data_IF_574214478564
#
_entry.id   IF_574214478564
#
_cell.length_a   1.000
_cell.length_b   1.000
_cell.length_c   1.000
_cell.angle_alpha   90.00
_cell.angle_beta   90.00
_cell.angle_gamma   90.00
#
_symmetry.space_group_name_H-M   'P 1'
#
loop_
_entity.id
_entity.type
_entity.pdbx_description
1 polymer ?
#
# COMPACT_ATOMS: atom_id res chain seq x y z
N UNK A 1 26.60 17.80 -34.72
CA UNK A 1 25.76 18.46 -33.40
C UNK A 1 24.67 17.56 -32.96
N UNK A 2 25.02 16.92 -31.80
CA UNK A 2 24.09 16.20 -31.04
C UNK A 2 24.12 16.44 -29.39
N UNK A 3 23.22 16.83 -28.89
CA UNK A 3 22.89 17.12 -27.71
C UNK A 3 21.29 17.79 -27.37
N UNK A 4 20.44 16.90 -26.90
CA UNK A 4 19.79 15.57 -26.28
C UNK A 4 18.10 15.73 -26.00
N UNK A 5 18.16 14.30 -26.04
CA UNK A 5 16.19 14.69 -26.01
C UNK A 5 16.25 14.50 -24.72
N UNK A 6 15.48 15.57 -24.40
CA UNK A 6 14.88 15.80 -22.63
C UNK A 6 13.58 14.73 -22.94
N UNK A 7 14.19 13.75 -22.18
CA UNK A 7 12.69 12.67 -21.26
C UNK A 7 12.02 13.36 -20.72
N UNK A 8 11.03 14.27 -21.21
CA UNK A 8 9.82 14.77 -20.23
C UNK A 8 9.39 13.28 -19.37
N UNK A 9 9.60 13.12 -18.59
CA UNK A 9 9.23 12.38 -17.48
C UNK A 9 7.99 12.57 -17.36
N UNK A 10 7.02 12.49 -17.61
CA UNK A 10 5.61 12.16 -17.35
C UNK A 10 5.15 12.82 -16.12
N UNK A 11 5.00 13.62 -15.32
CA UNK A 11 4.31 13.78 -14.15
C UNK A 11 3.06 12.28 -13.65
N UNK A 12 4.07 12.06 -12.47
CA UNK A 12 3.14 10.46 -12.13
C UNK A 12 1.69 11.27 -11.75
N UNK A 13 0.26 10.99 -12.35
CA UNK A 13 -0.54 11.52 -11.92
C UNK A 13 -0.64 12.03 -10.11
N UNK A 14 -0.73 13.57 -10.03
CA UNK A 14 -0.28 14.00 -7.97
C UNK A 14 -1.69 13.46 -7.38
N UNK A 15 -0.80 12.34 -6.63
CA UNK A 15 -1.25 11.32 -5.41
C UNK A 15 -2.77 12.01 -5.09
N UNK A 16 -4.24 12.03 -5.11
CA UNK A 16 -5.17 13.05 -4.61
C UNK A 16 -5.29 13.84 -3.47
N UNK A 17 -4.29 12.82 -2.33
CA UNK A 17 -4.01 13.26 -1.05
C UNK A 17 -3.26 14.36 -0.54
N UNK A 18 -2.51 14.44 -1.89
CA UNK A 18 -1.33 15.36 -1.51
C UNK A 18 -1.63 16.37 -2.81
N UNK A 19 -1.15 17.77 -2.54
CA UNK A 19 -0.96 18.98 -3.66
C UNK A 19 0.17 18.82 -4.10
N UNK A 20 -0.06 19.03 -5.57
CA UNK A 20 1.22 19.19 -6.37
C UNK A 20 1.96 20.32 -6.49
N UNK A 21 2.26 20.66 -5.34
CA UNK A 21 3.00 21.67 -4.77
C UNK A 21 4.18 21.36 -3.30
N UNK A 22 3.34 19.91 -3.12
CA UNK A 22 3.90 19.45 -1.77
C UNK A 22 5.43 19.07 -2.20
N UNK A 23 6.23 19.49 -1.02
CA UNK A 23 7.80 19.31 -1.55
C UNK A 23 7.93 17.52 -1.19
N UNK A 24 8.95 17.33 -2.28
CA UNK A 24 9.36 16.01 -2.38
C UNK A 24 9.87 15.16 -1.55
N UNK A 25 10.46 15.74 -0.95
CA UNK A 25 11.00 15.31 0.63
C UNK A 25 9.89 14.85 1.57
N UNK A 26 8.64 15.22 1.55
CA UNK A 26 7.62 15.21 2.48
C UNK A 26 7.01 14.27 1.53
N UNK A 27 6.56 14.20 0.89
CA UNK A 27 6.30 12.96 -0.52
C UNK A 27 6.97 11.70 0.06
N UNK A 28 7.84 11.54 -0.15
CA UNK A 28 8.48 10.70 -0.11
C UNK A 28 8.21 9.79 1.57
N UNK A 29 8.72 10.87 2.29
CA UNK A 29 8.27 10.34 3.89
C UNK A 29 7.06 10.00 4.32
N UNK A 30 6.05 10.46 3.40
CA UNK A 30 4.44 10.13 3.41
C UNK A 30 4.52 8.55 3.17
N UNK A 31 4.90 8.39 1.42
CA UNK A 31 5.17 6.98 0.98
C UNK A 31 6.02 6.32 2.03
N UNK A 32 7.22 6.18 2.90
CA UNK A 32 7.70 5.28 3.50
C UNK A 32 6.88 5.45 5.49
N UNK A 33 6.25 6.28 5.35
CA UNK A 33 5.81 5.97 6.57
C UNK A 33 4.55 5.28 6.39
N UNK A 34 3.76 5.44 5.44
CA UNK A 34 2.61 4.50 5.00
C UNK A 34 2.85 3.05 4.21
N UNK A 35 4.08 2.70 4.15
CA UNK A 35 4.70 1.29 3.91
C UNK A 35 4.86 0.49 5.12
N UNK A 36 5.42 1.61 6.43
CA UNK A 36 5.58 0.95 7.77
C UNK A 36 4.58 0.64 8.07
N UNK A 37 3.68 1.50 8.92
CA UNK A 37 2.13 1.47 8.96
C UNK A 37 1.80 0.35 8.66
N UNK A 38 1.57 0.35 6.90
CA UNK A 38 0.72 -1.31 6.69
C UNK A 38 1.29 -2.33 6.86
N UNK A 39 3.00 -2.49 6.80
CA UNK A 39 3.62 -3.31 7.24
C UNK A 39 3.02 -3.62 8.87
N UNK A 40 3.55 -2.61 10.04
CA UNK A 40 2.96 -2.51 11.46
C UNK A 40 1.50 -3.33 11.61
N UNK A 41 0.45 -3.06 10.98
CA UNK A 41 -0.87 -3.35 11.14
C UNK A 41 -0.68 -4.96 10.30
N UNK A 42 -0.26 -5.40 9.03
CA UNK A 42 -0.36 -6.56 8.66
C UNK A 42 -0.15 -7.42 9.88
N UNK A 43 1.42 -6.82 10.48
CA UNK A 43 1.88 -7.87 11.28
C UNK A 43 1.23 -8.11 12.94
N UNK A 44 0.42 -7.19 13.11
CA UNK A 44 -0.65 -6.98 14.16
C UNK A 44 -1.56 -8.04 13.85
N UNK A 45 -1.86 -8.22 12.83
CA UNK A 45 -2.94 -9.05 12.51
C UNK A 45 -2.86 -10.63 12.32
N UNK A 46 -1.68 -10.66 11.80
CA UNK A 46 -1.52 -12.06 11.56
C UNK A 46 -0.78 -12.34 12.82
N UNK A 47 -0.70 -11.82 13.68
CA UNK A 47 0.19 -12.21 15.29
C UNK A 47 -0.98 -12.64 16.00
N UNK A 48 -2.47 -12.24 16.07
CA UNK A 48 -3.61 -12.11 16.30
C UNK A 48 -4.21 -13.77 16.40
N UNK A 49 -4.86 -14.47 17.67
CA UNK A 49 -4.91 -15.60 17.96
C UNK A 49 -6.47 -16.36 17.77
N UNK A 50 -7.20 -15.18 17.45
CA UNK A 50 -8.85 -15.90 18.10
C UNK A 50 -9.42 -16.60 16.63
N UNK A 51 -9.40 -17.83 16.92
CA UNK A 51 -9.49 -18.57 15.68
C UNK A 51 -10.95 -18.39 14.79
N UNK A 52 -11.77 -17.46 15.46
CA UNK A 52 -12.92 -16.85 14.65
C UNK A 52 -12.62 -15.91 13.15
N UNK A 53 -10.86 -15.82 13.37
CA UNK A 53 -10.46 -14.66 12.26
C UNK A 53 -9.02 -15.70 11.65
N UNK A 54 -9.42 -17.14 11.81
CA UNK A 54 -8.05 -17.46 11.01
C UNK A 54 -8.36 -17.27 9.32
N UNK A 55 -9.43 -17.08 8.90
CA UNK A 55 -9.88 -17.09 7.73
C UNK A 55 -9.37 -15.68 7.11
N UNK A 56 -9.49 -15.17 7.90
CA UNK A 56 -9.19 -13.28 7.51
C UNK A 56 -7.35 -13.68 7.47
N UNK A 57 -7.00 -13.89 8.20
CA UNK A 57 -5.27 -13.68 8.52
C UNK A 57 -4.99 -14.61 7.04
N UNK A 58 -5.42 -15.54 6.75
CA UNK A 58 -5.13 -16.54 5.65
C UNK A 58 -5.61 -15.72 3.91
N UNK A 59 -6.36 -14.77 3.93
CA UNK A 59 -6.15 -14.00 3.00
C UNK A 59 -5.62 -13.00 2.96
N UNK A 60 -5.06 -12.71 4.27
CA UNK A 60 -4.16 -11.61 4.40
C UNK A 60 -2.57 -11.97 3.90
N UNK A 61 -2.36 -13.47 4.17
CA UNK A 61 -1.38 -13.87 4.27
C UNK A 61 -0.90 -13.68 2.60
N UNK A 62 -2.02 -14.32 1.68
CA UNK A 62 -2.25 -14.46 0.68
C UNK A 62 -1.89 -13.07 -0.34
N UNK A 63 -2.98 -12.19 0.23
CA UNK A 63 -2.73 -10.57 -0.04
C UNK A 63 -1.20 -10.79 -0.06
N UNK A 64 -0.14 -10.67 0.76
CA UNK A 64 0.89 -10.18 1.21
C UNK A 64 1.88 -11.45 0.37
N UNK A 65 1.67 -12.42 0.28
CA UNK A 65 2.64 -13.26 -1.08
C UNK A 65 2.44 -12.39 -2.30
N UNK A 66 1.34 -11.65 -2.63
CA UNK A 66 1.15 -11.30 -3.96
C UNK A 66 1.48 -10.10 -3.78
N UNK A 67 2.18 -9.65 -3.43
CA UNK A 67 3.04 -8.30 -3.31
C UNK A 67 3.68 -8.03 -2.37
N UNK A 68 4.90 -8.61 -3.22
CA UNK A 68 6.20 -8.58 -2.02
C UNK A 68 6.55 -7.82 -2.01
N UNK A 69 7.80 -6.82 -0.86
CA UNK A 69 7.90 -5.37 -0.33
C UNK A 69 6.79 -4.56 -0.78
N UNK A 70 5.73 -4.89 -0.93
CA UNK A 70 4.47 -3.63 -1.21
C UNK A 70 3.09 -3.57 0.12
N UNK A 71 3.60 -3.94 1.73
CA UNK A 71 2.99 -4.23 2.30
C UNK A 71 2.14 -3.41 2.15
N UNK A 72 1.64 -1.65 1.80
CA UNK A 72 0.94 -0.82 1.55
C UNK A 72 -0.22 -1.23 0.75
N UNK A 73 -0.16 -2.34 -1.08
CA UNK A 73 -0.88 -2.58 -1.66
C UNK A 73 -1.86 -4.08 -1.03
N UNK A 74 -0.79 -5.15 -0.38
CA UNK A 74 -1.73 -6.43 -0.07
C UNK A 74 -2.69 -5.74 1.40
N UNK A 75 -2.50 -4.91 1.84
CA UNK A 75 -3.49 -4.17 2.51
C UNK A 75 -4.55 -3.71 1.90
N UNK A 76 -4.68 -3.26 0.98
CA UNK A 76 -5.23 -2.42 0.29
C UNK A 76 -6.77 -3.19 -0.43
N UNK A 77 -5.60 -4.30 -1.01
CA UNK A 77 -6.31 -5.25 -1.66
C UNK A 77 -7.37 -6.12 -0.78
N UNK A 78 -6.65 -6.54 0.31
CA UNK A 78 -7.59 -7.40 1.69
C UNK A 78 -8.43 -6.40 2.35
N UNK A 79 -8.43 -4.90 2.42
CA UNK A 79 -9.42 -4.25 2.80
C UNK A 79 -10.67 -3.77 1.98
N UNK A 80 -10.12 -3.86 0.13
CA UNK A 80 -11.18 -3.94 -0.25
C UNK A 80 -11.70 -5.38 -0.88
N UNK A 81 -11.04 -6.56 -0.48
CA UNK A 81 -11.54 -7.89 -0.44
C UNK A 81 -12.97 -7.61 1.02
N UNK A 82 -12.28 -7.27 2.08
CA UNK A 82 -13.56 -7.33 3.08
C UNK A 82 -14.65 -6.12 2.83
N UNK A 83 -14.37 -5.08 1.95
CA UNK A 83 -15.37 -4.05 1.84
C UNK A 83 -16.98 -4.87 0.92
N UNK A 84 -16.02 -6.02 -0.13
CA UNK A 84 -17.12 -6.63 -1.07
C UNK A 84 -17.71 -7.52 -0.46
N UNK A 85 -17.37 -8.56 0.74
CA UNK A 85 -18.52 -8.81 1.52
C UNK A 85 -19.19 -8.11 2.66
N UNK A 86 -20.16 -7.77 2.67
CA UNK A 86 -21.47 -7.20 3.53
C UNK A 86 -21.07 -8.14 4.58
N UNK A 87 -21.25 -7.77 5.74
CA UNK A 87 -21.62 -8.33 6.62
C UNK A 87 -22.51 -9.75 6.15
N UNK A 88 -22.30 -10.59 7.44
CA UNK A 88 -23.40 -12.05 7.54
C UNK A 88 -24.35 -11.13 8.38
#
# INVERSE_FOLDING_TARGET
MSAGRMFQSVPSDPDPWMAGDTPDEIRQFAIESLRWQAQEIIDEVLSGREPGEELARARLRRCVANHPGKPERALLEQLTINRKVPGI
#
